data_IF_136307650812
#
_entry.id   IF_136307650812
#
_cell.length_a   1.000
_cell.length_b   1.000
_cell.length_c   1.000
_cell.angle_alpha   90.00
_cell.angle_beta   90.00
_cell.angle_gamma   90.00
#
_symmetry.space_group_name_H-M   'P 1'
#
loop_
_entity.id
_entity.type
_entity.pdbx_description
1 polymer ?
#
# COMPACT_ATOMS: atom_id res chain seq x y z
N UNK A 1 1.74 -40.07 -33.51
CA UNK A 1 2.45 -40.62 -34.53
C UNK A 1 3.95 -39.17 -34.71
N UNK A 2 4.82 -39.20 -35.04
CA UNK A 2 5.53 -38.51 -35.46
C UNK A 2 5.86 -38.22 -36.73
N UNK A 3 6.07 -36.56 -37.38
CA UNK A 3 6.21 -36.06 -38.17
C UNK A 3 7.09 -34.20 -38.10
N UNK A 4 8.24 -34.23 -37.69
CA UNK A 4 9.29 -34.49 -38.78
C UNK A 4 9.24 -34.22 -40.28
N UNK A 5 10.08 -33.41 -40.93
CA UNK A 5 11.10 -32.73 -40.59
C UNK A 5 11.26 -31.39 -41.81
N UNK A 6 11.98 -30.08 -41.60
CA UNK A 6 12.86 -29.60 -42.22
C UNK A 6 11.60 -28.69 -43.42
N UNK A 7 12.40 -27.65 -44.14
CA UNK A 7 13.74 -26.95 -44.77
C UNK A 7 13.67 -26.23 -45.27
N UNK A 8 14.29 -24.99 -45.62
CA UNK A 8 15.20 -23.82 -44.64
C UNK A 8 16.04 -22.35 -45.72
N UNK A 9 16.13 -22.00 -45.31
CA UNK A 9 17.45 -20.64 -45.48
C UNK A 9 16.80 -19.61 -46.15
N UNK A 10 16.74 -18.40 -45.93
CA UNK A 10 17.20 -17.37 -47.05
C UNK A 10 18.00 -16.11 -46.18
N UNK A 11 19.06 -16.23 -46.58
CA UNK A 11 20.52 -14.58 -45.79
C UNK A 11 20.37 -13.60 -46.70
N UNK A 12 19.87 -12.26 -46.24
CA UNK A 12 20.81 -11.26 -46.57
C UNK A 12 21.26 -10.41 -45.56
N UNK A 13 22.33 -9.68 -45.87
CA UNK A 13 22.92 -9.15 -45.27
C UNK A 13 23.54 -7.62 -46.02
N UNK A 14 24.29 -6.97 -44.68
CA UNK A 14 25.41 -5.46 -45.17
C UNK A 14 24.67 -4.28 -45.81
N UNK A 15 24.61 -3.49 -44.95
CA UNK A 15 24.78 -1.67 -45.06
C UNK A 15 25.30 -0.86 -44.04
N UNK A 16 26.41 -0.65 -44.42
CA UNK A 16 27.42 0.36 -43.55
C UNK A 16 27.64 1.30 -43.72
N UNK A 17 28.41 1.84 -42.90
CA UNK A 17 28.62 3.77 -42.45
C UNK A 17 27.91 5.26 -42.37
N UNK A 18 28.25 5.51 -41.83
CA UNK A 18 29.17 6.28 -41.15
C UNK A 18 28.67 7.72 -40.27
N UNK A 19 30.36 8.00 -39.49
CA UNK A 19 29.99 8.88 -38.26
C UNK A 19 30.21 10.16 -38.90
N UNK A 20 30.12 11.51 -38.15
CA UNK A 20 30.43 12.23 -36.96
C UNK A 20 29.49 13.45 -36.77
N UNK A 21 30.17 13.75 -35.38
CA UNK A 21 29.60 15.47 -34.91
C UNK A 21 30.46 16.89 -35.83
N UNK A 22 29.92 17.70 -35.57
CA UNK A 22 30.44 19.06 -35.37
C UNK A 22 29.06 20.67 -35.37
N UNK A 23 29.23 21.12 -34.27
CA UNK A 23 28.50 21.93 -34.00
C UNK A 23 27.51 23.03 -35.46
N UNK A 24 26.60 23.49 -35.10
CA UNK A 24 26.59 24.83 -35.72
C UNK A 24 25.34 25.80 -34.47
N UNK A 25 25.94 27.05 -33.92
CA UNK A 25 25.21 27.62 -33.12
C UNK A 25 24.39 29.08 -34.25
N UNK A 26 22.74 28.94 -33.92
CA UNK A 26 22.18 29.97 -34.46
C UNK A 26 21.72 30.38 -32.97
N UNK A 27 21.13 31.89 -33.18
CA UNK A 27 20.58 32.49 -30.93
C UNK A 27 19.66 33.35 -31.73
N UNK A 28 18.95 33.64 -30.92
CA UNK A 28 17.80 34.59 -30.95
C UNK A 28 16.16 33.96 -31.16
N UNK A 29 15.25 34.17 -30.37
CA UNK A 29 15.05 34.96 -29.29
C UNK A 29 14.22 34.70 -28.18
N UNK A 30 14.04 35.33 -27.38
CA UNK A 30 14.08 35.20 -25.95
C UNK A 30 12.08 34.93 -25.51
N UNK A 31 11.81 33.56 -24.80
CA UNK A 31 10.91 33.75 -23.98
C UNK A 31 11.19 33.18 -22.67
N UNK A 32 11.15 34.11 -21.29
CA UNK A 32 11.36 34.02 -20.05
C UNK A 32 10.22 33.17 -19.38
N UNK A 33 10.65 32.21 -19.52
CA UNK A 33 9.84 31.36 -18.16
C UNK A 33 10.98 30.62 -16.83
N UNK A 34 10.01 30.95 -15.69
CA UNK A 34 11.42 30.58 -15.07
C UNK A 34 11.53 29.18 -14.34
N UNK A 35 13.10 28.72 -14.45
CA UNK A 35 13.21 27.33 -14.35
C UNK A 35 13.23 27.26 -12.82
N UNK A 36 11.98 26.75 -12.43
CA UNK A 36 11.35 26.05 -11.16
C UNK A 36 12.59 25.10 -10.41
N UNK A 37 13.51 25.64 -9.31
CA UNK A 37 14.41 24.77 -9.56
C UNK A 37 13.34 23.77 -8.61
N UNK A 38 13.62 22.52 -8.97
CA UNK A 38 12.64 21.13 -8.42
C UNK A 38 13.42 20.59 -7.43
N UNK A 39 12.92 21.21 -5.76
CA UNK A 39 13.43 20.90 -4.64
C UNK A 39 13.21 19.29 -4.57
N UNK A 40 13.71 18.72 -5.10
CA UNK A 40 13.66 16.90 -5.02
C UNK A 40 13.91 16.85 -3.40
N UNK A 41 13.41 17.07 -2.31
CA UNK A 41 13.20 16.88 -1.64
C UNK A 41 13.76 15.58 -1.18
N UNK A 42 14.97 15.21 -0.47
CA UNK A 42 15.25 13.68 -0.02
C UNK A 42 14.20 13.37 0.81
N UNK A 43 13.41 12.11 0.84
CA UNK A 43 12.50 11.80 1.84
C UNK A 43 12.81 10.92 3.33
N UNK A 44 13.71 12.11 3.75
CA UNK A 44 14.63 11.81 5.03
C UNK A 44 13.62 11.34 5.87
N UNK A 45 13.93 10.17 6.43
CA UNK A 45 12.86 9.23 7.33
C UNK A 45 12.65 10.11 8.58
N UNK A 46 11.79 10.34 8.98
CA UNK A 46 11.48 10.62 10.29
C UNK A 46 11.97 10.28 11.90
N UNK A 47 12.91 10.19 12.59
CA UNK A 47 13.48 9.74 13.42
C UNK A 47 12.03 9.21 14.53
N UNK A 48 11.86 7.75 14.44
CA UNK A 48 11.10 7.21 15.63
C UNK A 48 10.74 8.33 17.08
N UNK A 49 11.95 8.67 17.21
CA UNK A 49 11.87 9.53 18.57
C UNK A 49 10.84 10.65 18.62
N UNK A 50 10.96 11.16 17.13
CA UNK A 50 10.50 12.60 16.96
C UNK A 50 8.26 12.18 16.69
N UNK A 51 8.18 11.18 16.51
CA UNK A 51 7.19 10.84 16.12
C UNK A 51 6.40 10.86 17.62
N UNK A 52 5.10 10.80 17.14
CA UNK A 52 3.94 10.67 18.23
C UNK A 52 3.69 9.42 18.52
N UNK A 53 4.05 8.43 19.69
CA UNK A 53 3.86 6.98 19.87
C UNK A 53 2.56 6.84 20.28
N UNK A 54 1.87 5.94 20.17
CA UNK A 54 0.44 5.39 20.07
C UNK A 54 0.99 3.91 20.43
N UNK A 55 0.10 4.14 21.78
CA UNK A 55 0.09 2.72 22.80
C UNK A 55 -1.59 2.41 22.76
N UNK A 56 -1.67 0.86 22.56
CA UNK A 56 -2.64 0.59 22.43
C UNK A 56 -3.58 0.71 24.00
N UNK A 57 -5.37 0.24 23.72
CA UNK A 57 -6.02 0.56 25.08
C UNK A 57 -5.64 -0.95 25.82
N UNK A 58 -5.59 -2.10 25.20
CA UNK A 58 -5.29 -3.55 25.92
C UNK A 58 -3.44 -3.74 25.51
N UNK A 59 -3.45 -3.99 27.16
CA UNK A 59 -2.16 -4.57 27.22
C UNK A 59 -1.52 -5.74 27.28
N UNK A 60 -2.24 -6.63 28.15
CA UNK A 60 -2.86 -7.86 28.04
C UNK A 60 -3.52 -8.60 27.47
N UNK A 61 -3.12 -9.30 26.19
CA UNK A 61 -3.82 -10.16 25.07
C UNK A 61 -3.80 -11.14 25.41
N UNK A 62 -4.32 -12.33 25.25
CA UNK A 62 -4.11 -13.79 24.76
C UNK A 62 -3.49 -13.86 23.56
N UNK A 63 -2.59 -15.05 23.22
CA UNK A 63 -1.66 -15.16 22.43
C UNK A 63 -3.04 -15.64 21.22
N UNK A 64 -4.16 -16.28 21.34
CA UNK A 64 -4.95 -16.63 20.41
C UNK A 64 -5.31 -14.77 19.86
N UNK A 65 -5.85 -14.17 20.94
CA UNK A 65 -6.91 -12.55 20.41
C UNK A 65 -5.35 -11.62 19.74
N UNK A 66 -4.36 -11.78 20.07
CA UNK A 66 -2.82 -11.36 19.53
C UNK A 66 -2.56 -12.01 18.36
N UNK A 67 -2.84 -13.27 17.75
CA UNK A 67 -2.29 -13.58 16.97
C UNK A 67 -3.74 -13.28 15.62
N UNK A 68 -4.92 -13.49 16.02
CA UNK A 68 -6.01 -12.94 15.25
C UNK A 68 -5.79 -11.56 14.66
N UNK A 69 -5.14 -10.60 15.92
CA UNK A 69 -5.12 -9.08 15.36
C UNK A 69 -3.78 -8.97 14.16
N UNK A 70 -2.75 -9.90 14.66
CA UNK A 70 -1.64 -9.80 13.98
C UNK A 70 -1.74 -10.14 12.20
N UNK A 71 -2.89 -11.36 11.87
CA UNK A 71 -3.30 -11.95 10.97
C UNK A 71 -4.38 -10.65 9.77
N UNK A 72 -4.51 -10.08 10.67
CA UNK A 72 -6.02 -8.84 10.16
C UNK A 72 -4.85 -7.91 9.70
N UNK A 73 -4.26 -7.53 10.56
CA UNK A 73 -2.92 -6.30 10.60
C UNK A 73 -2.05 -6.86 9.06
N UNK A 74 -1.86 -8.13 9.11
CA UNK A 74 -1.01 -8.75 7.84
C UNK A 74 -1.37 -9.13 6.69
N UNK A 75 -2.91 -9.44 6.71
CA UNK A 75 -3.68 -9.09 5.07
C UNK A 75 -3.63 -7.27 4.86
N UNK A 76 -4.01 -6.29 5.88
CA UNK A 76 -4.26 -5.03 5.61
C UNK A 76 -3.39 -4.76 4.96
N UNK A 77 -1.86 -5.29 5.24
CA UNK A 77 -0.41 -4.53 4.76
C UNK A 77 -0.30 -5.25 3.18
N UNK A 78 -0.94 -6.58 3.07
CA UNK A 78 -0.47 -7.11 1.83
C UNK A 78 -1.72 -6.11 1.03
N UNK A 79 -2.81 -6.00 1.07
CA UNK A 79 -3.73 -4.70 0.36
C UNK A 79 -3.05 -3.84 0.11
N UNK A 80 -2.43 -2.82 1.37
CA UNK A 80 -2.11 -1.72 0.91
C UNK A 80 -0.59 -1.94 -0.06
N UNK A 81 0.09 -2.62 0.36
CA UNK A 81 1.47 -2.95 -0.17
C UNK A 81 0.60 -3.47 -1.91
N UNK A 82 0.05 -4.27 -2.51
CA UNK A 82 -0.64 -4.04 -3.91
C UNK A 82 -1.25 -2.92 -4.55
N UNK A 83 -2.19 -2.27 -3.69
CA UNK A 83 -2.60 -1.11 -4.08
C UNK A 83 -1.53 -0.39 -4.47
N UNK A 84 -0.13 -0.07 -3.70
CA UNK A 84 1.18 0.79 -3.82
C UNK A 84 1.57 0.46 -5.54
N UNK A 85 1.17 -0.78 -5.42
CA UNK A 85 1.82 -0.92 -7.19
C UNK A 85 0.60 -1.47 -8.35
N UNK A 86 -0.83 -0.88 -8.32
CA UNK A 86 -1.55 -0.71 -9.29
C UNK A 86 -2.24 -2.44 -9.20
N UNK A 87 -1.76 -3.17 -8.61
CA UNK A 87 -2.09 -4.12 -8.71
C UNK A 87 -3.16 -4.91 -7.90
N UNK A 88 -4.07 -4.51 -8.73
CA UNK A 88 -5.90 -4.82 -8.51
C UNK A 88 -6.14 -5.77 -8.29
N UNK A 89 -5.16 -7.13 -8.72
CA UNK A 89 -5.67 -8.38 -8.42
C UNK A 89 -5.09 -8.91 -7.15
N UNK A 90 -4.07 -8.29 -6.71
CA UNK A 90 -3.16 -9.09 -5.47
C UNK A 90 -4.50 -8.44 -4.10
N UNK A 91 -4.27 -6.89 -4.38
CA UNK A 91 -4.96 -6.35 -3.94
C UNK A 91 -6.75 -7.20 -3.29
N UNK A 92 -7.53 -7.70 -4.63
CA UNK A 92 -8.73 -8.11 -4.32
C UNK A 92 -8.73 -9.60 -3.22
N UNK A 93 -7.42 -10.02 -3.81
CA UNK A 93 -6.97 -11.28 -3.28
C UNK A 93 -6.46 -11.32 -1.74
N UNK A 94 -6.17 -10.41 -1.32
CA UNK A 94 -6.17 -10.02 0.16
C UNK A 94 -7.25 -9.75 0.90
N UNK A 95 -8.03 -8.53 0.21
CA UNK A 95 -9.03 -8.28 0.76
C UNK A 95 -10.39 -9.76 0.89
N UNK A 96 -9.99 -10.66 -0.07
CA UNK A 96 -11.28 -11.86 -0.09
C UNK A 96 -10.64 -12.27 1.43
N UNK A 97 -9.09 -12.68 1.18
CA UNK A 97 -8.33 -13.84 2.44
C UNK A 97 -8.57 -12.64 3.86
N UNK A 98 -9.04 -11.40 3.88
CA UNK A 98 -9.00 -10.85 5.24
C UNK A 98 -10.33 -11.26 5.71
N UNK A 99 -11.72 -11.21 4.89
CA UNK A 99 -12.85 -10.86 4.42
C UNK A 99 -13.52 -12.54 5.55
N UNK A 100 -12.48 -13.02 4.98
CA UNK A 100 -12.55 -14.73 5.10
C UNK A 100 -12.08 -15.14 7.14
N UNK A 101 -10.79 -14.37 6.82
CA UNK A 101 -10.29 -14.56 8.38
C UNK A 101 -10.99 -13.95 9.57
N UNK A 102 -11.79 -13.11 9.24
CA UNK A 102 -12.62 -12.34 10.54
C UNK A 102 -14.06 -12.85 10.67
N UNK A 103 -14.20 -13.85 9.59
CA UNK A 103 -15.71 -15.07 9.76
C UNK A 103 -14.74 -15.99 11.36
N UNK A 104 -13.91 -16.40 10.43
CA UNK A 104 -13.07 -17.01 11.86
C UNK A 104 -12.06 -16.57 12.58
N UNK A 105 -12.24 -15.44 13.36
CA UNK A 105 -11.61 -15.30 14.67
C UNK A 105 -12.81 -15.34 15.80
N UNK A 106 -12.11 -16.21 16.79
CA UNK A 106 -12.23 -17.03 17.84
C UNK A 106 -13.26 -16.08 19.01
N UNK A 107 -13.85 -14.99 18.69
CA UNK A 107 -14.62 -14.42 20.12
C UNK A 107 -14.81 -14.87 21.23
N UNK A 108 -14.26 -15.89 21.44
CA UNK A 108 -14.60 -16.94 22.94
C UNK A 108 -13.09 -16.56 23.98
N UNK A 109 -11.89 -16.53 23.03
CA UNK A 109 -10.55 -16.03 23.14
C UNK A 109 -10.68 -14.49 23.89
N UNK A 110 -11.68 -13.65 23.26
CA UNK A 110 -11.49 -12.15 23.81
C UNK A 110 -12.34 -12.44 25.31
N UNK A 111 -12.23 -11.28 25.81
CA UNK A 111 -12.74 -10.66 27.21
C UNK A 111 -13.72 -10.13 26.98
N UNK A 112 -15.10 -9.76 27.67
CA UNK A 112 -16.28 -9.35 27.77
C UNK A 112 -16.07 -7.67 26.53
N UNK A 113 -14.86 -6.62 27.64
CA UNK A 113 -14.82 -5.71 27.13
C UNK A 113 -13.90 -5.79 25.93
N UNK A 114 -12.80 -6.70 25.34
CA UNK A 114 -12.22 -6.63 24.06
C UNK A 114 -13.35 -7.02 23.29
N UNK A 115 -14.68 -7.74 23.82
CA UNK A 115 -15.16 -8.28 22.22
C UNK A 115 -15.93 -7.47 21.96
N UNK A 116 -16.89 -6.34 22.95
CA UNK A 116 -17.49 -5.05 23.20
C UNK A 116 -16.23 -4.11 22.14
N UNK A 117 -15.30 -4.46 22.13
CA UNK A 117 -14.66 -3.08 21.53
C UNK A 117 -14.50 -3.70 20.19
N UNK A 118 -14.08 -5.03 19.97
CA UNK A 118 -13.66 -5.78 18.43
C UNK A 118 -14.76 -5.69 17.72
N UNK A 119 -16.18 -5.69 18.21
CA UNK A 119 -17.53 -5.66 17.64
C UNK A 119 -17.75 -4.48 16.50
N UNK A 120 -17.17 -3.61 16.98
CA UNK A 120 -17.78 -2.43 16.75
C UNK A 120 -17.16 -1.71 15.01
N UNK A 121 -15.98 -2.37 14.65
CA UNK A 121 -15.10 -2.37 13.75
C UNK A 121 -15.64 -3.82 12.89
N UNK A 122 -15.71 -4.83 13.54
CA UNK A 122 -15.63 -6.05 12.53
C UNK A 122 -16.32 -5.39 11.22
N UNK A 123 -17.80 -5.48 11.09
CA UNK A 123 -18.36 -5.57 9.95
C UNK A 123 -17.90 -4.96 9.47
N UNK A 124 -17.50 -3.39 9.35
CA UNK A 124 -17.22 -2.28 8.40
C UNK A 124 -15.98 -2.74 7.79
N UNK A 125 -14.96 -3.45 9.04
CA UNK A 125 -14.09 -4.12 8.54
C UNK A 125 -14.38 -5.22 7.47
N UNK A 126 -15.01 -5.91 7.93
CA UNK A 126 -15.41 -6.74 6.84
C UNK A 126 -16.12 -6.64 5.77
N UNK A 127 -16.74 -5.76 5.55
CA UNK A 127 -17.70 -4.78 4.50
C UNK A 127 -16.30 -4.30 3.45
N UNK A 128 -15.47 -3.49 4.19
CA UNK A 128 -14.51 -2.77 2.98
C UNK A 128 -13.58 -3.51 2.57
N UNK A 129 -13.04 -4.94 3.30
CA UNK A 129 -12.18 -6.33 3.09
C UNK A 129 -13.05 -6.84 1.21
N UNK A 130 -14.17 -6.68 1.75
CA UNK A 130 -14.95 -7.54 0.72
C UNK A 130 -15.54 -6.80 -0.41
N UNK A 131 -15.55 -5.29 -0.50
CA UNK A 131 -15.58 -4.57 -1.46
C UNK A 131 -14.46 -4.21 -2.34
N UNK A 132 -12.97 -4.31 -1.77
CA UNK A 132 -12.11 -4.55 -2.16
C UNK A 132 -11.89 -5.74 -2.85
N UNK A 133 -12.32 -6.91 -2.21
CA UNK A 133 -12.14 -8.14 -3.04
C UNK A 133 -13.07 -8.17 -4.61
N UNK A 134 -14.27 -7.76 -4.35
CA UNK A 134 -15.70 -7.76 -5.43
C UNK A 134 -15.23 -6.76 -6.50
N UNK A 135 -14.23 -5.73 -6.63
CA UNK A 135 -14.03 -4.92 -7.26
C UNK A 135 -12.70 -4.79 -7.98
N UNK A 136 -12.43 -5.72 -8.54
CA UNK A 136 -11.25 -6.58 -9.20
C UNK A 136 -10.67 -5.66 -10.32
N UNK A 137 -12.01 -5.45 -10.98
CA UNK A 137 -11.46 -4.08 -12.37
C UNK A 137 -11.83 -2.89 -12.05
N UNK A 138 -12.01 -2.51 -11.01
CA UNK A 138 -11.76 -1.09 -10.31
C UNK A 138 -10.75 -0.92 -9.36
N UNK A 139 -10.07 -0.64 -9.71
CA UNK A 139 -8.74 0.34 -9.06
C UNK A 139 -8.92 1.36 -8.00
N UNK A 140 -9.91 2.33 -8.17
CA UNK A 140 -10.73 3.31 -7.44
C UNK A 140 -11.22 2.95 -6.19
N UNK A 141 -12.51 2.51 -7.29
CA UNK A 141 -13.73 1.71 -5.63
C UNK A 141 -12.75 0.61 -4.85
N UNK A 142 -11.43 0.09 -5.21
CA UNK A 142 -10.76 -0.52 -4.17
C UNK A 142 -9.79 0.07 -3.11
N UNK A 143 -9.52 1.47 -3.80
CA UNK A 143 -8.82 2.55 -3.39
C UNK A 143 -9.74 3.46 -2.30
N UNK A 144 -10.65 3.69 -2.60
CA UNK A 144 -12.07 3.95 -1.79
C UNK A 144 -12.52 3.42 -0.42
N UNK A 145 -12.54 2.15 -0.88
CA UNK A 145 -13.13 0.89 0.41
C UNK A 145 -11.58 0.34 1.14
N UNK A 146 -10.26 0.94 0.65
CA UNK A 146 -9.06 0.93 1.70
C UNK A 146 -8.90 1.92 1.95
N UNK A 147 -9.06 3.26 1.88
CA UNK A 147 -9.28 4.51 2.91
C UNK A 147 -10.41 4.17 4.34
N UNK A 148 -11.64 3.31 3.87
CA UNK A 148 -11.97 2.92 5.20
C UNK A 148 -11.67 1.71 5.84
N UNK A 149 -11.18 0.82 5.24
CA UNK A 149 -10.13 -0.86 5.59
C UNK A 149 -9.35 0.14 6.73
N UNK A 150 -8.79 1.26 6.11
CA UNK A 150 -7.69 2.30 7.03
C UNK A 150 -8.02 2.62 8.15
N UNK A 151 -8.74 3.30 8.45
CA UNK A 151 -9.88 4.00 9.35
C UNK A 151 -9.89 2.66 10.85
N UNK A 152 -10.82 1.42 10.34
CA UNK A 152 -10.88 0.65 11.02
C UNK A 152 -9.94 -0.02 11.48
N UNK A 153 -8.45 -0.28 10.53
CA UNK A 153 -7.13 -1.14 11.20
C UNK A 153 -6.54 -0.32 12.26
N UNK A 154 -6.68 1.10 11.50
CA UNK A 154 -6.12 2.19 12.97
C UNK A 154 -6.59 2.20 13.99
N UNK A 155 -7.99 2.34 14.31
CA UNK A 155 -9.13 1.92 15.09
C UNK A 155 -8.74 0.77 16.30
N UNK A 156 -8.71 -0.75 15.65
CA UNK A 156 -8.15 -1.75 15.81
C UNK A 156 -7.19 -2.13 16.66
N UNK A 157 -6.12 -1.71 15.77
CA UNK A 157 -4.05 -1.52 16.33
C UNK A 157 -4.28 -0.59 17.39
N UNK A 158 -5.39 0.73 17.78
CA UNK A 158 -5.27 1.50 18.82
C UNK A 158 -5.69 0.79 19.95
N UNK A 159 -6.92 -0.59 19.71
CA UNK A 159 -7.14 -0.69 20.83
C UNK A 159 -6.41 -1.95 21.39
N UNK A 160 -6.00 -3.07 20.41
CA UNK A 160 -5.45 -4.17 20.75
C UNK A 160 -3.46 -4.27 20.52
N UNK A 161 -3.12 -3.70 19.88
CA UNK A 161 -2.13 -3.43 19.55
C UNK A 161 -1.81 -3.94 17.79
N UNK A 162 -0.89 -3.69 16.84
CA UNK A 162 -0.42 -4.43 15.95
C UNK A 162 0.30 -5.56 16.67
N UNK A 163 0.95 -5.43 17.77
CA UNK A 163 2.16 -6.28 18.51
C UNK A 163 3.30 -6.62 17.29
N UNK A 164 3.54 -4.96 16.53
CA UNK A 164 4.57 -4.88 15.88
C UNK A 164 4.83 -3.82 15.64
N UNK A 165 6.48 -2.72 15.41
CA UNK A 165 6.36 -1.73 15.27
C UNK A 165 5.10 -1.34 14.10
N UNK A 166 4.79 -0.41 13.85
CA UNK A 166 4.23 0.26 12.33
C UNK A 166 4.02 1.88 12.64
N UNK A 167 3.92 2.76 11.53
CA UNK A 167 3.85 3.55 11.02
C UNK A 167 2.71 3.97 10.47
N UNK A 168 2.27 5.37 11.47
CA UNK A 168 1.05 5.84 10.08
C UNK A 168 1.51 6.88 9.30
N UNK A 169 1.31 6.47 8.39
CA UNK A 169 1.52 7.67 7.08
C UNK A 169 -0.14 8.38 6.51
N UNK A 170 0.02 9.76 5.90
CA UNK A 170 -0.74 10.48 5.65
C UNK A 170 -0.73 11.15 4.25
N UNK A 171 -1.58 10.90 3.42
CA UNK A 171 -2.11 11.58 1.54
C UNK A 171 -2.56 12.47 1.97
N UNK A 172 -2.16 13.96 1.63
CA UNK A 172 -2.94 15.33 1.89
C UNK A 172 -3.83 15.43 0.71
N UNK A 173 -3.66 14.33 -0.52
CA UNK A 173 -4.28 14.85 -1.66
C UNK A 173 -5.82 14.48 -1.57
N UNK A 174 -5.85 13.30 -0.70
CA UNK A 174 -7.55 12.51 -0.45
C UNK A 174 -8.05 12.20 1.43
N UNK A 175 -7.07 12.97 1.82
CA UNK A 175 -6.69 13.40 3.35
C UNK A 175 -6.92 11.97 4.40
N UNK A 176 -6.54 11.27 3.53
CA UNK A 176 -6.48 9.66 4.06
C UNK A 176 -5.27 8.90 4.86
N UNK A 177 -5.50 8.23 5.95
CA UNK A 177 -4.76 7.88 6.26
C UNK A 177 -4.30 6.49 6.13
N UNK A 178 -2.87 5.70 5.99
CA UNK A 178 -2.64 4.17 6.40
C UNK A 178 -1.65 3.79 7.29
N UNK A 179 -1.63 2.74 7.09
CA UNK A 179 -0.49 2.33 8.51
C UNK A 179 0.47 0.93 7.19
N UNK A 180 2.10 1.58 7.66
CA UNK A 180 3.37 1.23 7.17
C UNK A 180 4.04 0.54 8.18
N UNK A 181 4.44 -0.88 7.81
CA UNK A 181 5.90 -1.61 8.42
C UNK A 181 7.04 -0.55 8.40
N UNK A 182 7.21 0.16 7.53
CA UNK A 182 8.07 0.73 7.32
C UNK A 182 8.19 1.95 7.64
N UNK A 183 9.27 2.88 7.81
CA UNK A 183 9.46 4.50 7.95
C UNK A 183 9.86 4.79 6.37
N UNK A 184 8.95 4.28 5.34
CA UNK A 184 9.22 4.71 3.78
C UNK A 184 7.80 5.08 3.64
N UNK A 185 7.20 5.82 2.48
CA UNK A 185 6.54 5.90 1.60
C UNK A 185 5.98 5.25 0.95
N UNK A 186 5.42 4.00 0.95
CA UNK A 186 3.99 3.69 -0.07
C UNK A 186 3.03 3.92 -0.98
N UNK A 187 2.50 4.87 -1.19
CA UNK A 187 0.82 5.60 -1.32
C UNK A 187 0.21 4.42 -1.82
N UNK A 188 -0.84 3.76 -1.44
CA UNK A 188 -1.94 2.78 -1.86
C UNK A 188 -3.18 3.94 -2.33
N UNK A 189 -3.08 4.77 -2.45
CA UNK A 189 -4.38 5.98 -3.17
C UNK A 189 -3.91 6.14 -4.32
N UNK A 190 -2.75 6.22 -4.67
CA UNK A 190 -2.22 6.61 -5.96
C UNK A 190 -1.41 5.84 -6.76
N UNK A 191 -0.89 4.51 -5.90
CA UNK A 191 -0.17 3.87 -7.01
C UNK A 191 1.67 4.03 -7.24
N UNK A 192 1.74 3.62 -8.10
CA UNK A 192 2.95 4.01 -8.85
C UNK A 192 2.98 4.95 -9.02
N UNK A 193 1.64 6.09 -9.28
CA UNK A 193 1.81 7.79 -9.79
C UNK A 193 2.09 8.59 -8.74
N UNK A 194 2.07 8.47 -8.06
CA UNK A 194 2.97 9.16 -6.71
C UNK A 194 2.87 8.66 -5.38
N UNK A 195 3.55 6.86 -5.91
CA UNK A 195 4.07 6.56 -5.28
C UNK A 195 4.62 6.59 -4.04
N UNK A 196 5.73 8.17 -3.59
CA UNK A 196 6.22 8.09 -2.86
C UNK A 196 5.60 9.79 -1.94
N UNK A 197 4.66 10.08 -2.63
CA UNK A 197 3.81 11.18 -2.13
C UNK A 197 3.16 11.02 -0.54
N UNK A 198 3.44 11.28 0.53
CA UNK A 198 2.88 11.48 1.49
C UNK A 198 4.33 12.07 2.90
N UNK A 199 3.11 12.15 4.35
CA UNK A 199 3.87 12.15 5.65
C UNK A 199 3.97 10.81 6.31
N UNK A 200 5.11 10.95 7.25
CA UNK A 200 4.30 9.95 8.49
C UNK A 200 4.19 10.86 9.90
N UNK A 201 3.57 10.58 10.71
CA UNK A 201 3.24 11.24 12.08
C UNK A 201 2.86 10.61 12.75
N UNK A 202 2.60 9.55 13.16
CA UNK A 202 2.88 8.51 14.52
C UNK A 202 3.69 7.71 14.14
N UNK A 203 4.11 7.38 15.80
CA UNK A 203 4.67 5.58 15.69
C UNK A 203 3.72 4.56 15.98
N UNK A 204 3.10 3.51 15.70
CA UNK A 204 2.44 2.51 16.48
C UNK A 204 2.68 1.23 16.84
N UNK A 205 2.48 0.55 17.70
CA UNK A 205 2.81 -0.81 18.56
C UNK A 205 1.88 -1.94 18.50
#
# INVERSE_FOLDING_TARGET
MKTIFLSSIAIIALGISACNNTPQNATSTAATETHVESDHTEHVAVKDADLKAITPLFSDLSPEVSSSIKQIVDYYINVSTALGKDDNKAAASGGMALSELINHVDKSAFSEEQKNMYVKSENALKEHATAIATNVNNIEVQRESFEKMSEDVYALVKTFGAGRKLYKAHCPMVDANWLTEKNEIKNPYYGESMLNCGSIDELVM
#
